data_IF_904629744615
#
_entry.id   IF_904629744615
#
_cell.length_a   1.000
_cell.length_b   1.000
_cell.length_c   1.000
_cell.angle_alpha   90.00
_cell.angle_beta   90.00
_cell.angle_gamma   90.00
#
_symmetry.space_group_name_H-M   'P 1'
#
loop_
_entity.id
_entity.type
_entity.pdbx_description
1 polymer ?
#
# COMPACT_ATOMS: atom_id res chain seq x y z
N UNK A 1 5.70 -9.90 22.34
CA UNK A 1 6.26 -8.45 22.03
C UNK A 1 4.87 -8.31 20.81
N UNK A 2 4.85 -7.26 19.92
CA UNK A 2 3.79 -6.45 19.57
C UNK A 2 4.29 -5.61 18.33
N UNK A 3 3.78 -5.62 16.82
CA UNK A 3 4.03 -5.09 15.81
C UNK A 3 3.70 -3.78 16.27
N UNK A 4 4.25 -2.54 16.13
CA UNK A 4 3.94 -1.44 16.13
C UNK A 4 3.70 -0.82 14.62
N UNK A 5 4.40 -1.28 13.81
CA UNK A 5 4.56 -0.58 12.42
C UNK A 5 4.29 -1.80 11.07
N UNK A 6 3.99 -1.90 9.84
CA UNK A 6 3.90 -2.71 8.64
C UNK A 6 4.05 -1.54 7.88
N UNK A 7 4.95 -1.81 6.75
CA UNK A 7 5.32 -0.38 5.98
C UNK A 7 5.92 -1.56 4.43
N UNK A 8 4.96 -1.51 3.52
CA UNK A 8 4.87 -2.50 2.32
C UNK A 8 4.76 -1.20 1.50
N UNK A 9 6.82 -1.15 1.25
CA UNK A 9 7.22 -0.16 -0.35
C UNK A 9 7.91 -0.47 -1.46
N UNK A 10 8.27 -0.49 -2.11
CA UNK A 10 8.90 -0.81 -3.51
C UNK A 10 7.99 -0.54 -4.50
N UNK A 11 8.40 -0.95 -5.96
CA UNK A 11 7.65 -0.67 -6.97
C UNK A 11 6.39 -1.12 -7.04
N UNK A 12 5.58 -0.17 -6.32
CA UNK A 12 3.60 0.09 -7.11
C UNK A 12 3.32 -1.04 -6.48
N UNK A 13 3.35 -1.05 -5.24
CA UNK A 13 2.95 -2.26 -4.30
C UNK A 13 1.60 -2.81 -4.48
N UNK A 14 0.92 -1.62 -5.43
CA UNK A 14 -0.62 -1.80 -5.77
C UNK A 14 -0.87 -2.92 -6.92
N UNK A 15 0.70 -3.38 -7.54
CA UNK A 15 0.72 -4.43 -8.49
C UNK A 15 -0.62 -5.63 -7.97
N UNK A 16 -0.13 -5.71 -6.90
CA UNK A 16 -1.41 -6.98 -6.15
C UNK A 16 -2.62 -6.78 -6.13
N UNK A 17 -3.57 -7.42 -6.67
CA UNK A 17 -4.83 -7.41 -6.78
C UNK A 17 -5.37 -7.21 -4.69
N UNK A 18 -6.76 -7.05 -5.30
CA UNK A 18 -7.46 -6.77 -3.72
C UNK A 18 -7.44 -8.11 -2.99
N UNK A 19 -7.70 -8.80 -3.92
CA UNK A 19 -7.34 -10.57 -3.22
C UNK A 19 -6.07 -10.91 -2.58
N UNK A 20 -4.87 -10.76 -3.48
CA UNK A 20 -3.85 -10.62 -2.84
C UNK A 20 -3.45 -10.21 -2.03
N UNK A 21 -3.62 -8.80 -1.99
CA UNK A 21 -3.24 -8.01 -1.15
C UNK A 21 -3.89 -8.28 0.21
N UNK A 22 -5.59 -8.92 0.36
CA UNK A 22 -6.01 -9.44 1.64
C UNK A 22 -5.35 -10.77 2.15
N UNK A 23 -4.63 -11.52 1.37
CA UNK A 23 -4.15 -12.43 1.68
C UNK A 23 -2.74 -12.76 2.03
N UNK A 24 -1.91 -11.36 1.59
CA UNK A 24 -0.75 -10.96 2.39
C UNK A 24 -1.34 -10.60 3.67
N UNK A 25 -2.16 -9.67 4.25
CA UNK A 25 -2.55 -9.00 5.33
C UNK A 25 -3.12 -10.30 6.21
N UNK A 26 -3.53 -11.14 5.77
CA UNK A 26 -4.30 -12.16 6.63
C UNK A 26 -2.82 -12.85 7.09
N UNK A 27 -2.05 -13.46 6.05
CA UNK A 27 -1.06 -14.10 6.73
C UNK A 27 0.14 -13.49 7.58
N UNK A 28 0.07 -12.46 7.48
CA UNK A 28 0.81 -11.06 8.33
C UNK A 28 -0.21 -11.12 9.82
N UNK A 29 -1.18 -11.17 9.60
CA UNK A 29 -1.92 -11.44 10.88
C UNK A 29 -2.00 -12.70 11.72
N UNK A 30 -1.55 -13.50 11.03
CA UNK A 30 -1.49 -14.98 11.31
C UNK A 30 -0.12 -15.30 12.24
N UNK A 31 0.81 -14.51 12.06
CA UNK A 31 2.12 -14.89 11.68
C UNK A 31 2.73 -13.82 13.23
N UNK A 32 2.03 -12.56 13.05
CA UNK A 32 2.21 -11.66 13.60
C UNK A 32 1.07 -11.24 14.40
N UNK A 33 1.74 -10.60 15.95
CA UNK A 33 0.60 -9.89 16.80
C UNK A 33 0.78 -8.72 16.83
N UNK A 34 -0.24 -7.53 16.32
CA UNK A 34 0.19 -6.06 15.89
C UNK A 34 -0.50 -5.53 17.57
N UNK A 35 -0.07 -4.26 17.53
CA UNK A 35 -0.84 -3.67 18.23
C UNK A 35 -2.10 -3.16 17.86
N UNK A 36 -2.79 -2.38 18.27
CA UNK A 36 -4.01 -2.20 18.30
C UNK A 36 -4.10 -0.68 17.58
N UNK A 37 -2.92 0.05 17.55
CA UNK A 37 -2.59 1.57 17.15
C UNK A 37 -2.08 1.62 16.31
N UNK A 38 -1.21 -0.23 15.81
CA UNK A 38 -0.43 0.05 14.79
C UNK A 38 -0.23 0.35 13.52
N UNK A 39 0.63 1.18 13.49
CA UNK A 39 1.01 1.98 11.75
C UNK A 39 0.85 1.09 10.92
N UNK A 40 0.22 1.06 9.57
CA UNK A 40 0.50 0.39 8.04
C UNK A 40 0.43 1.40 7.53
N UNK A 41 1.43 1.22 6.72
CA UNK A 41 1.63 2.01 5.63
C UNK A 41 2.06 1.12 4.26
N UNK A 42 1.79 1.95 3.14
CA UNK A 42 2.05 1.57 1.68
C UNK A 42 2.18 2.34 0.84
N UNK A 43 2.96 2.03 0.00
CA UNK A 43 3.56 3.28 -1.09
C UNK A 43 2.46 2.60 -2.37
N UNK A 44 2.00 4.21 -3.22
CA UNK A 44 0.97 4.20 -4.11
C UNK A 44 1.39 4.57 -5.37
N UNK A 45 1.54 4.07 -6.27
CA UNK A 45 1.63 4.77 -7.93
C UNK A 45 0.02 5.16 -8.14
N UNK A 46 -0.56 6.42 -8.57
CA UNK A 46 -1.62 6.81 -8.84
C UNK A 46 -1.93 6.10 -10.16
N UNK A 47 -0.93 5.89 -10.88
CA UNK A 47 -1.41 5.52 -12.18
C UNK A 47 -1.80 4.25 -12.29
N UNK A 48 -1.71 3.58 -11.07
CA UNK A 48 -2.08 2.25 -11.31
C UNK A 48 -3.28 1.66 -10.26
N UNK A 49 -3.81 2.42 -9.53
CA UNK A 49 -4.92 2.57 -8.40
C UNK A 49 -6.54 2.20 -9.50
N UNK A 50 -6.38 0.74 -8.90
CA UNK A 50 -7.59 0.39 -9.89
C UNK A 50 -8.76 0.99 -8.57
N UNK A 51 -10.14 1.12 -9.12
CA UNK A 51 -10.88 1.82 -8.53
C UNK A 51 -11.43 0.81 -7.37
N UNK A 52 -11.47 1.15 -6.50
CA UNK A 52 -12.37 0.40 -4.86
C UNK A 52 -10.74 0.49 -4.32
N UNK A 53 -9.67 0.21 -4.48
CA UNK A 53 -8.36 -0.04 -3.80
C UNK A 53 -8.07 0.69 -2.48
N UNK A 54 -8.38 2.05 -2.63
CA UNK A 54 -8.12 2.85 -1.28
C UNK A 54 -8.58 2.21 -0.28
N UNK A 55 -10.30 2.06 -0.73
CA UNK A 55 -11.49 1.23 0.37
C UNK A 55 -10.88 0.15 1.17
N UNK A 56 -10.40 -0.52 -0.11
CA UNK A 56 -9.77 -2.27 0.44
C UNK A 56 -8.64 -1.86 1.43
N UNK A 57 -7.44 -1.05 0.82
CA UNK A 57 -6.58 -1.07 1.90
C UNK A 57 -7.30 0.00 3.27
N UNK A 58 -7.94 0.56 3.26
CA UNK A 58 -8.73 0.76 4.78
C UNK A 58 -9.41 -0.86 5.32
N UNK A 59 -10.19 -1.00 4.61
CA UNK A 59 -10.63 -2.46 5.21
C UNK A 59 -9.36 -3.64 6.13
N UNK A 60 -8.51 -3.43 5.22
CA UNK A 60 -7.38 -4.55 5.72
C UNK A 60 -6.48 -3.48 6.84
N UNK A 61 -6.85 -2.11 7.47
CA UNK A 61 -6.45 -1.54 8.38
C UNK A 61 -5.40 -0.57 7.98
N UNK A 62 -4.97 -0.57 6.74
CA UNK A 62 -4.10 0.92 6.34
C UNK A 62 -4.66 2.17 6.76
N UNK A 63 -3.44 2.52 7.39
CA UNK A 63 -3.76 4.14 7.95
C UNK A 63 -2.94 5.12 7.88
N UNK A 64 -1.56 4.66 6.36
CA UNK A 64 -0.91 5.56 5.73
C UNK A 64 -0.86 5.57 4.66
N UNK A 65 -0.45 6.47 4.03
CA UNK A 65 -0.54 6.38 2.34
C UNK A 65 0.83 7.35 1.94
N UNK A 66 1.88 6.59 0.98
CA UNK A 66 2.90 7.32 0.35
C UNK A 66 2.67 7.49 -1.27
N UNK A 67 1.77 8.68 -1.94
CA UNK A 67 1.80 8.73 -3.25
C UNK A 67 3.14 9.14 -3.61
N UNK A 68 3.76 8.42 -4.69
CA UNK A 68 5.17 8.56 -5.38
C UNK A 68 4.79 9.49 -6.94
N UNK A 69 4.62 11.05 -6.36
CA UNK A 69 4.69 11.43 -7.24
C UNK A 69 6.06 12.11 -7.76
N UNK A 70 6.29 11.69 -9.24
CA UNK A 70 7.75 12.01 -9.77
C UNK A 70 8.09 13.48 -10.19
N UNK A 71 6.89 13.66 -11.25
CA UNK A 71 6.86 15.37 -11.23
C UNK A 71 5.23 15.68 -12.09
N UNK A 72 4.48 16.60 -11.98
CA UNK A 72 3.29 16.93 -12.45
C UNK A 72 3.68 17.46 -14.04
N UNK A 73 4.91 17.37 -14.58
CA UNK A 73 4.75 17.87 -15.82
C UNK A 73 4.63 16.67 -16.54
N UNK A 74 3.35 16.03 -17.37
CA UNK A 74 3.65 15.26 -18.47
C UNK A 74 4.58 15.45 -19.48
N UNK A 75 5.27 16.28 -19.97
CA UNK A 75 6.15 16.09 -21.21
C UNK A 75 7.41 15.77 -19.97
N UNK A 76 7.76 15.51 -18.73
CA UNK A 76 8.92 15.01 -17.92
C UNK A 76 8.64 13.68 -17.63
N UNK A 77 7.29 13.37 -17.71
CA UNK A 77 7.17 12.08 -17.27
C UNK A 77 7.33 10.82 -18.41
N UNK A 78 6.85 11.84 -19.55
CA UNK A 78 7.18 10.98 -20.91
C UNK A 78 8.81 10.55 -21.18
N UNK A 79 9.46 11.60 -21.02
CA UNK A 79 11.03 11.62 -21.23
C UNK A 79 12.08 10.34 -20.90
N UNK A 80 11.40 9.88 -19.35
CA UNK A 80 12.05 9.37 -18.45
C UNK A 80 11.30 7.91 -18.50
N UNK A 81 10.12 7.69 -19.39
CA UNK A 81 9.90 5.91 -19.51
C UNK A 81 10.32 5.25 -20.63
#
# INVERSE_FOLDING_TARGET
YQVEQLHLGGGTPTFLSSTQMSRLIALLEQHFKFAPEAERGIEIDPRSLADGMLQHLRNLGFNRVSYGIQDFNDAVQLAVN
#
